data_IF_569928528209
#
_entry.id   IF_569928528209
#
_cell.length_a   1.000
_cell.length_b   1.000
_cell.length_c   1.000
_cell.angle_alpha   90.00
_cell.angle_beta   90.00
_cell.angle_gamma   90.00
#
_symmetry.space_group_name_H-M   'P 1'
#
loop_
_entity.id
_entity.type
_entity.pdbx_description
1 polymer ?
#
# COMPACT_ATOMS: atom_id res chain seq x y z
N UNK A 1 7.32 17.16 -5.34
CA UNK A 1 6.89 15.78 -6.10
C UNK A 1 6.36 15.70 -7.50
N UNK A 2 5.31 16.57 -7.53
CA UNK A 2 5.27 16.25 -9.14
C UNK A 2 6.13 17.26 -10.00
N UNK A 3 6.73 17.96 -9.33
CA UNK A 3 8.21 18.62 -10.61
C UNK A 3 9.04 17.24 -10.73
N UNK A 4 9.06 16.20 -10.52
CA UNK A 4 9.76 15.26 -10.75
C UNK A 4 9.05 13.86 -11.51
N UNK A 5 9.69 13.20 -12.52
CA UNK A 5 8.75 11.98 -12.74
C UNK A 5 8.44 10.96 -11.84
N UNK A 6 7.46 10.69 -11.40
CA UNK A 6 7.42 9.69 -10.27
C UNK A 6 6.28 8.39 -10.86
N UNK A 7 6.67 7.21 -10.78
CA UNK A 7 6.07 6.41 -10.94
C UNK A 7 4.91 5.37 -10.40
N UNK A 8 5.38 5.85 -8.91
CA UNK A 8 4.24 5.10 -7.73
C UNK A 8 4.56 5.77 -7.23
N UNK A 9 4.36 5.72 -5.19
CA UNK A 9 4.15 6.43 -3.86
C UNK A 9 4.05 5.28 -2.89
N UNK A 10 4.66 4.52 -1.87
CA UNK A 10 5.11 3.78 -1.11
C UNK A 10 4.49 4.49 0.17
N UNK A 11 3.71 4.08 1.13
CA UNK A 11 2.94 4.77 2.72
C UNK A 11 3.08 3.55 3.68
N UNK A 12 3.28 4.14 4.54
CA UNK A 12 2.90 3.01 5.97
C UNK A 12 1.44 2.87 6.10
N UNK A 13 1.48 1.29 6.40
CA UNK A 13 0.13 0.81 6.67
C UNK A 13 -0.81 1.75 7.57
N UNK A 14 -0.32 1.69 8.38
CA UNK A 14 -1.02 2.07 9.52
C UNK A 14 -0.92 3.95 9.34
N UNK A 15 -1.22 4.44 8.69
CA UNK A 15 -1.52 5.44 8.28
C UNK A 15 -2.35 5.66 6.74
N UNK A 16 -3.17 4.37 6.91
CA UNK A 16 -3.79 4.25 5.72
C UNK A 16 -5.19 3.75 6.61
N UNK A 17 -6.34 4.53 5.58
CA UNK A 17 -6.20 5.51 4.42
C UNK A 17 -6.14 6.67 4.80
N UNK A 18 -5.74 8.09 3.93
CA UNK A 18 -5.75 8.99 4.12
C UNK A 18 -5.64 9.91 2.83
N UNK A 19 -5.81 11.27 3.03
CA UNK A 19 -6.23 11.95 1.38
C UNK A 19 -5.21 12.06 0.86
N UNK A 20 -3.58 12.12 1.18
CA UNK A 20 -2.42 12.35 0.11
C UNK A 20 -2.36 10.82 -0.48
N UNK A 21 -3.06 9.72 -0.34
CA UNK A 21 -3.00 8.29 -1.15
C UNK A 21 -4.04 8.25 -1.84
N UNK A 22 -5.43 9.05 -1.18
CA UNK A 22 -6.42 8.91 -2.34
C UNK A 22 -6.52 9.81 -3.46
N UNK A 23 -5.51 10.93 -3.43
CA UNK A 23 -5.54 11.74 -4.35
C UNK A 23 -4.22 11.23 -5.46
N UNK A 24 -3.02 10.54 -5.12
CA UNK A 24 -2.36 9.77 -5.90
C UNK A 24 -2.68 8.82 -6.67
N UNK A 25 -4.03 7.98 -6.10
CA UNK A 25 -4.14 7.04 -6.84
C UNK A 25 -5.42 7.03 -7.45
N UNK A 26 -6.53 7.92 -7.45
CA UNK A 26 -8.01 8.60 -7.57
C UNK A 26 -7.96 9.07 -8.61
N UNK A 27 -6.39 10.51 -8.57
CA UNK A 27 -6.82 11.59 -9.23
C UNK A 27 -5.68 11.23 -9.70
N UNK A 28 -4.36 11.13 -9.90
CA UNK A 28 -3.04 11.38 -10.56
C UNK A 28 -3.08 9.68 -11.23
N UNK A 29 -3.94 8.47 -11.07
CA UNK A 29 -3.92 7.73 -11.47
C UNK A 29 -2.79 7.00 -11.39
N UNK A 30 -1.57 7.00 -10.34
CA UNK A 30 -0.77 6.62 -10.43
C UNK A 30 -0.21 5.14 -9.19
N UNK A 31 0.04 4.15 -9.04
CA UNK A 31 -0.19 2.77 -8.16
C UNK A 31 0.50 3.83 -7.31
N UNK A 32 0.03 3.54 -5.76
CA UNK A 32 0.23 3.09 -4.06
C UNK A 32 0.54 1.67 -3.81
N UNK A 33 1.75 1.55 -3.34
CA UNK A 33 1.88 0.15 -2.45
C UNK A 33 2.20 0.24 -0.81
N UNK A 34 1.67 -0.16 -0.14
CA UNK A 34 1.55 -0.12 1.57
C UNK A 34 3.47 -1.08 2.14
N UNK A 35 3.84 -0.02 2.75
CA UNK A 35 4.80 -0.90 3.78
C UNK A 35 4.55 -1.47 5.23
N UNK A 36 5.43 -1.82 6.01
CA UNK A 36 5.30 -2.56 7.01
C UNK A 36 4.13 -3.56 7.28
N UNK A 37 3.72 -4.03 6.17
CA UNK A 37 3.02 -5.36 5.98
C UNK A 37 3.13 -6.36 6.75
N UNK A 38 3.01 -7.35 8.27
CA UNK A 38 3.75 -8.01 8.54
C UNK A 38 2.30 -9.32 9.15
N UNK A 39 1.37 -9.17 8.44
CA UNK A 39 0.33 -10.01 9.38
C UNK A 39 -1.04 -9.79 8.12
N UNK A 40 -1.68 -10.64 7.98
CA UNK A 40 -2.97 -11.32 7.53
C UNK A 40 -3.89 -9.88 7.63
N UNK A 41 -4.49 -9.41 9.13
CA UNK A 41 -4.91 -8.11 9.12
C UNK A 41 -4.33 -6.78 8.31
N UNK A 42 -3.07 -6.68 8.27
CA UNK A 42 -2.37 -5.70 7.79
C UNK A 42 -3.02 -5.69 6.38
N UNK A 43 -2.46 -6.88 5.78
CA UNK A 43 -2.79 -7.38 4.29
C UNK A 43 -4.09 -6.73 4.23
N UNK A 44 -5.22 -7.10 4.79
CA UNK A 44 -6.52 -6.95 4.43
C UNK A 44 -6.34 -5.36 4.57
N UNK A 45 -5.95 -4.57 5.31
CA UNK A 45 -6.04 -3.25 5.53
C UNK A 45 -5.51 -2.97 4.50
N UNK A 46 -4.31 -2.97 3.79
CA UNK A 46 -3.69 -2.44 2.83
C UNK A 46 -4.59 -3.33 1.56
N UNK A 47 -5.33 -4.40 1.06
CA UNK A 47 -5.74 -4.88 -0.12
C UNK A 47 -7.43 -3.44 -0.06
N UNK A 48 -7.32 -2.93 0.87
CA UNK A 48 -8.89 -1.79 0.86
C UNK A 48 -8.35 -0.52 0.50
N UNK A 49 -7.10 -0.05 0.46
CA UNK A 49 -6.28 1.03 0.94
C UNK A 49 -5.26 1.47 -0.33
N UNK A 50 -4.61 -0.05 -0.96
CA UNK A 50 -4.00 0.17 -2.02
C UNK A 50 -3.82 -0.55 -2.79
N UNK A 51 -2.42 -0.37 -4.42
CA UNK A 51 -2.84 -1.47 -5.30
C UNK A 51 -1.89 -2.80 -4.74
N UNK A 52 -0.87 -2.40 -4.01
CA UNK A 52 0.20 -3.46 -3.82
C UNK A 52 0.25 -3.22 -2.18
N UNK A 53 1.02 -4.31 -1.87
CA UNK A 53 2.07 -4.59 -0.46
C UNK A 53 3.60 -4.91 -0.85
N UNK A 54 4.00 -4.47 0.05
CA UNK A 54 5.44 -4.89 0.62
C UNK A 54 5.58 -5.67 1.68
N UNK A 55 5.72 -7.13 1.56
CA UNK A 55 6.33 -8.40 2.39
C UNK A 55 7.14 -7.72 3.51
N UNK A 56 7.18 -7.88 4.70
CA UNK A 56 8.10 -7.72 5.45
C UNK A 56 7.82 -8.54 6.90
N UNK A 57 8.53 -9.71 6.47
CA UNK A 57 8.04 -10.82 7.47
C UNK A 57 6.91 -11.47 7.43
N UNK A 58 6.25 -11.00 6.48
CA UNK A 58 4.86 -11.98 6.03
C UNK A 58 5.19 -12.83 5.04
N UNK A 59 4.56 -13.89 5.49
CA UNK A 59 4.75 -15.14 4.29
C UNK A 59 3.20 -15.14 4.05
N UNK A 60 2.41 -14.96 2.99
CA UNK A 60 1.52 -15.04 2.60
C UNK A 60 0.93 -16.57 2.07
N UNK A 61 1.99 -17.44 1.85
CA UNK A 61 1.26 -18.90 1.47
C UNK A 61 1.62 -19.65 3.29
N UNK A 62 1.54 -19.34 4.33
CA UNK A 62 1.74 -19.86 5.46
C UNK A 62 0.32 -19.63 6.26
N UNK A 63 -0.99 -18.93 5.64
CA UNK A 63 -2.17 -18.90 6.06
C UNK A 63 -2.87 -20.13 4.97
N UNK A 64 -2.51 -20.89 4.05
CA UNK A 64 -3.02 -21.98 3.38
C UNK A 64 -2.51 -23.11 4.12
N UNK A 65 -2.72 -23.85 4.94
CA UNK A 65 -2.97 -25.07 5.81
C UNK A 65 -4.31 -25.65 5.57
#
# INVERSE_FOLDING_TARGET
>A
MLAHQIFFVSYNVHHLPNPFVSFVREKLDLPVISWTVRDAEMKKHSDLNVDQITFEGFDPRALVA
#
